data_IF_164272935295
#
_entry.id   IF_164272935295
#
_cell.length_a   1.000
_cell.length_b   1.000
_cell.length_c   1.000
_cell.angle_alpha   90.00
_cell.angle_beta   90.00
_cell.angle_gamma   90.00
#
_symmetry.space_group_name_H-M   'P 1'
#
loop_
_entity.id
_entity.type
_entity.pdbx_description
1 polymer ?
#
# COMPACT_ATOMS: atom_id res chain seq x y z
N UNK A 1 46.28 17.55 -74.01
CA UNK A 1 45.98 15.97 -73.56
C UNK A 1 46.77 16.46 -71.75
N UNK A 2 47.39 17.67 -71.52
CA UNK A 2 47.62 17.52 -70.37
C UNK A 2 47.55 18.42 -69.03
N UNK A 3 45.84 18.33 -69.55
CA UNK A 3 44.69 19.03 -68.79
C UNK A 3 43.75 18.65 -67.81
N UNK A 4 43.48 16.93 -68.59
CA UNK A 4 42.59 16.40 -68.08
C UNK A 4 42.98 15.45 -66.73
N UNK A 5 44.54 15.70 -66.23
CA UNK A 5 44.95 14.40 -65.39
C UNK A 5 45.03 15.08 -64.28
N UNK A 6 44.78 16.68 -64.33
CA UNK A 6 45.19 17.40 -62.95
C UNK A 6 43.56 17.59 -62.06
N UNK A 7 42.87 17.49 -63.08
CA UNK A 7 41.35 17.23 -62.27
C UNK A 7 40.73 16.16 -61.31
N UNK A 8 41.56 14.84 -61.94
CA UNK A 8 41.23 13.78 -61.34
C UNK A 8 41.94 13.38 -60.11
N UNK A 9 43.29 14.22 -60.11
CA UNK A 9 44.35 14.33 -58.59
C UNK A 9 43.46 14.53 -57.60
N UNK A 10 42.54 16.15 -57.98
CA UNK A 10 41.47 16.91 -56.98
C UNK A 10 40.32 15.91 -56.54
N UNK A 11 39.91 15.15 -56.93
CA UNK A 11 38.14 14.00 -56.69
C UNK A 11 38.16 13.11 -55.50
N UNK A 12 40.01 12.79 -55.53
CA UNK A 12 40.73 11.42 -54.54
C UNK A 12 41.10 12.11 -53.34
N UNK A 13 40.95 13.78 -52.96
CA UNK A 13 41.34 13.82 -51.59
C UNK A 13 40.35 14.16 -50.52
N UNK A 14 38.99 14.24 -50.86
CA UNK A 14 37.35 14.79 -50.37
C UNK A 14 36.90 13.88 -49.93
N UNK A 15 37.21 12.18 -49.80
CA UNK A 15 36.77 11.33 -49.62
C UNK A 15 36.90 10.70 -48.33
N UNK A 16 37.93 10.84 -47.47
CA UNK A 16 37.95 10.16 -46.00
C UNK A 16 37.42 10.93 -45.07
N UNK A 17 37.10 12.05 -45.15
CA UNK A 17 36.19 12.96 -43.94
C UNK A 17 35.18 12.40 -44.20
N UNK A 18 34.60 11.64 -44.60
CA UNK A 18 32.58 11.18 -44.13
C UNK A 18 33.03 10.20 -43.01
N UNK A 19 33.66 9.33 -43.27
CA UNK A 19 33.87 8.32 -42.20
C UNK A 19 34.13 8.42 -40.65
N UNK A 20 34.06 9.28 -39.84
CA UNK A 20 34.66 9.75 -38.44
C UNK A 20 33.47 10.03 -37.98
N UNK A 21 32.49 10.67 -38.78
CA UNK A 21 31.34 11.01 -38.01
C UNK A 21 30.28 9.99 -37.61
N UNK A 22 30.29 8.75 -37.70
CA UNK A 22 29.66 8.08 -37.08
C UNK A 22 30.22 7.60 -35.62
N UNK A 23 29.76 8.65 -34.90
CA UNK A 23 29.77 8.42 -33.70
C UNK A 23 28.74 7.11 -32.84
N UNK A 24 29.44 6.15 -32.66
CA UNK A 24 28.99 4.61 -32.04
C UNK A 24 27.60 5.44 -31.36
N UNK A 25 26.90 5.45 -31.31
CA UNK A 25 25.33 5.33 -30.83
C UNK A 25 25.48 4.27 -29.20
N UNK A 26 26.01 4.76 -28.08
CA UNK A 26 25.98 3.98 -27.13
C UNK A 26 24.36 3.96 -26.71
N UNK A 27 23.81 2.92 -27.06
CA UNK A 27 22.77 2.61 -26.42
C UNK A 27 22.31 2.04 -25.36
N UNK A 28 22.26 2.45 -24.21
CA UNK A 28 21.65 1.87 -22.97
C UNK A 28 20.35 1.39 -22.40
N UNK A 29 20.30 0.17 -22.10
CA UNK A 29 18.94 -0.55 -21.58
C UNK A 29 18.94 0.01 -20.23
N UNK A 30 17.50 0.23 -19.59
CA UNK A 30 17.39 0.72 -18.59
C UNK A 30 16.09 -0.26 -17.98
N UNK A 31 16.33 -0.69 -16.45
CA UNK A 31 15.47 -1.92 -15.91
C UNK A 31 14.25 -0.76 -15.47
N UNK A 32 13.56 0.24 -15.80
CA UNK A 32 12.11 1.09 -14.98
C UNK A 32 11.48 0.27 -14.26
N UNK A 33 11.55 -1.19 -14.03
CA UNK A 33 11.03 -1.33 -12.64
C UNK A 33 11.87 -1.25 -11.58
N UNK A 34 13.21 -1.79 -11.47
CA UNK A 34 14.38 -1.64 -10.75
C UNK A 34 14.56 -0.10 -10.16
N UNK A 35 14.51 0.65 -11.44
CA UNK A 35 14.56 2.17 -11.13
C UNK A 35 13.74 2.90 -10.47
N UNK A 36 11.83 2.50 -10.65
CA UNK A 36 10.65 2.52 -9.95
C UNK A 36 11.08 2.27 -8.12
N UNK A 37 11.52 0.94 -8.25
CA UNK A 37 11.77 0.25 -6.74
C UNK A 37 12.69 0.88 -5.91
N UNK A 38 13.78 1.30 -6.67
CA UNK A 38 15.15 2.24 -6.08
C UNK A 38 14.47 3.45 -5.75
N UNK A 39 13.79 4.13 -6.57
CA UNK A 39 13.54 6.10 -6.36
C UNK A 39 13.30 5.91 -4.66
N UNK A 40 13.35 7.18 -4.02
CA UNK A 40 13.40 7.24 -2.83
C UNK A 40 11.73 7.40 -2.77
N UNK A 41 10.74 8.35 -3.40
CA UNK A 41 9.75 8.21 -2.83
C UNK A 41 8.63 7.39 -3.30
N UNK A 42 9.45 6.09 -3.82
CA UNK A 42 8.92 4.93 -3.56
C UNK A 42 8.58 4.05 -2.39
N UNK A 43 9.93 4.23 -2.02
CA UNK A 43 10.60 3.54 -0.59
C UNK A 43 9.57 4.33 0.69
N UNK A 44 9.12 5.70 0.59
CA UNK A 44 8.81 6.39 1.04
C UNK A 44 6.98 5.89 1.48
N UNK A 45 6.42 6.09 -0.09
CA UNK A 45 5.36 5.49 -0.02
C UNK A 45 4.99 4.41 -0.08
N UNK A 46 5.79 3.27 0.53
CA UNK A 46 5.71 1.35 0.58
C UNK A 46 6.07 1.85 2.27
N UNK A 47 6.68 2.60 3.19
CA UNK A 47 6.78 2.59 4.38
C UNK A 47 5.13 3.15 4.74
N UNK A 48 4.72 4.15 4.33
CA UNK A 48 3.59 4.79 4.60
C UNK A 48 2.45 3.82 4.72
N UNK A 49 2.00 3.21 3.43
CA UNK A 49 1.29 2.04 2.91
C UNK A 49 1.92 1.13 4.12
N UNK A 50 2.67 0.60 4.48
CA UNK A 50 2.65 -0.82 5.53
C UNK A 50 2.50 -0.09 7.32
N UNK A 51 2.69 1.09 7.09
CA UNK A 51 2.63 2.04 8.56
C UNK A 51 0.72 2.26 8.40
N UNK A 52 -0.23 1.99 7.28
CA UNK A 52 -1.17 2.20 7.22
C UNK A 52 -1.90 0.45 7.52
N UNK A 53 -1.33 0.06 6.66
CA UNK A 53 -2.02 -1.15 7.03
C UNK A 53 -1.53 -1.86 8.30
N UNK A 54 -0.54 -1.97 8.89
CA UNK A 54 -0.37 -2.21 10.25
C UNK A 54 -1.15 -1.42 10.96
N UNK A 55 -1.41 -0.14 10.99
CA UNK A 55 -2.67 0.35 11.98
C UNK A 55 -4.29 -0.05 11.61
N UNK A 56 -4.86 -0.27 10.70
CA UNK A 56 -5.89 -0.96 10.62
C UNK A 56 -5.72 -2.41 10.90
N UNK A 57 -4.48 -2.94 10.26
CA UNK A 57 -4.77 -4.21 10.90
C UNK A 57 -5.10 -4.43 12.78
N UNK A 58 -4.52 -3.44 13.33
CA UNK A 58 -4.10 -3.38 15.11
C UNK A 58 -5.81 -2.90 14.95
N UNK A 59 -6.27 -1.75 14.46
CA UNK A 59 -7.56 -1.64 14.86
C UNK A 59 -8.60 -2.61 14.90
N UNK A 60 -8.44 -2.81 13.54
CA UNK A 60 -9.38 -4.44 13.51
C UNK A 60 -9.42 -5.51 14.69
N UNK A 61 -7.91 -6.02 15.27
CA UNK A 61 -7.75 -6.60 16.28
C UNK A 61 -8.21 -5.92 17.63
N UNK A 62 -8.29 -4.83 18.23
CA UNK A 62 -8.64 -4.33 18.95
C UNK A 62 -10.37 -4.21 18.84
N UNK A 63 -10.58 -3.96 17.55
CA UNK A 63 -12.39 -4.07 17.50
C UNK A 63 -13.08 -5.44 17.84
N UNK A 64 -11.87 -6.52 17.56
CA UNK A 64 -12.70 -7.97 17.19
C UNK A 64 -12.84 -8.16 18.61
N UNK A 65 -11.79 -8.26 19.58
CA UNK A 65 -11.64 -8.38 20.88
C UNK A 65 -12.91 -7.29 22.02
N UNK A 66 -12.50 -6.43 21.87
CA UNK A 66 -13.72 -5.55 22.42
C UNK A 66 -15.61 -6.11 21.77
N UNK A 67 -15.66 -6.31 20.37
CA UNK A 67 -16.66 -7.29 20.14
C UNK A 67 -17.03 -8.30 21.07
N UNK A 68 -15.88 -9.13 20.86
CA UNK A 68 -15.71 -10.58 21.89
C UNK A 68 -16.14 -10.17 23.60
N UNK A 69 -15.80 -9.56 23.70
CA UNK A 69 -15.50 -9.01 25.28
C UNK A 69 -17.04 -8.95 25.99
N UNK A 70 -17.39 -7.80 24.79
CA UNK A 70 -18.96 -7.37 24.42
C UNK A 70 -20.14 -8.78 24.78
N UNK A 71 -20.07 -9.33 23.96
CA UNK A 71 -20.78 -10.56 23.74
C UNK A 71 -20.44 -11.69 25.25
N UNK A 72 -19.17 -11.63 25.31
CA UNK A 72 -18.97 -12.51 26.93
C UNK A 72 -19.64 -12.15 27.85
N UNK A 73 -19.74 -10.42 27.58
CA UNK A 73 -20.58 -9.44 29.43
C UNK A 73 -22.11 -9.89 28.99
N UNK A 74 -22.58 -9.84 27.66
CA UNK A 74 -23.92 -9.82 27.51
C UNK A 74 -24.46 -11.45 27.89
N UNK A 75 -23.58 -12.03 27.51
CA UNK A 75 -24.34 -13.30 27.99
C UNK A 75 -23.75 -14.04 29.35
N UNK A 76 -22.88 -13.52 30.17
CA UNK A 76 -22.76 -13.36 31.13
C UNK A 76 -24.19 -12.56 32.51
N UNK A 77 -24.77 -11.68 31.61
CA UNK A 77 -25.82 -10.98 32.04
C UNK A 77 -26.91 -11.73 31.81
N UNK A 78 -27.43 -12.20 30.68
CA UNK A 78 -28.34 -13.35 30.47
C UNK A 78 -28.77 -14.47 31.62
N UNK A 79 -26.86 -15.01 31.40
CA UNK A 79 -27.15 -16.09 32.65
C UNK A 79 -27.59 -15.71 34.23
N UNK A 80 -27.35 -14.38 34.73
CA UNK A 80 -27.61 -13.84 35.21
C UNK A 80 -29.01 -13.47 35.76
N UNK A 81 -29.98 -13.03 34.42
CA UNK A 81 -30.83 -12.86 34.58
C UNK A 81 -31.44 -13.51 34.44
N UNK A 82 -31.58 -15.16 34.33
CA UNK A 82 -32.35 -16.17 34.55
C UNK A 82 -32.34 -16.67 36.34
N UNK A 83 -31.27 -15.93 36.75
CA UNK A 83 -31.42 -17.08 38.39
C UNK A 83 -32.71 -16.26 39.38
N UNK A 84 -33.50 -17.23 39.55
CA UNK A 84 -34.39 -16.62 40.32
C UNK A 84 -34.30 -15.95 41.55
N UNK A 85 -33.03 -15.84 42.49
CA UNK A 85 -32.42 -15.23 43.06
C UNK A 85 -32.45 -13.62 43.16
N UNK A 86 -32.57 -12.84 42.03
CA UNK A 86 -32.24 -11.72 41.88
C UNK A 86 -33.56 -11.16 42.09
N UNK A 87 -33.64 -9.91 42.72
CA UNK A 87 -34.87 -8.97 43.19
C UNK A 87 -35.02 -8.17 41.77
N UNK A 88 -36.58 -8.14 42.05
CA UNK A 88 -37.10 -7.26 40.46
C UNK A 88 -36.29 -6.18 40.18
N UNK A 89 -35.93 -4.81 41.28
CA UNK A 89 -35.10 -3.97 40.39
C UNK A 89 -33.81 -4.24 40.28
N UNK A 90 -32.95 -5.15 40.81
CA UNK A 90 -31.43 -5.91 40.06
C UNK A 90 -31.94 -6.50 38.55
N UNK A 91 -33.15 -6.54 38.53
CA UNK A 91 -33.24 -7.72 37.19
C UNK A 91 -33.37 -6.57 35.94
N UNK A 92 -34.45 -5.06 36.54
CA UNK A 92 -34.79 -4.32 35.23
C UNK A 92 -33.38 -3.58 34.86
N UNK A 93 -32.53 -3.33 36.15
CA UNK A 93 -31.21 -2.34 35.76
C UNK A 93 -30.05 -3.13 35.06
N UNK A 94 -30.25 -4.90 35.06
CA UNK A 94 -28.95 -5.83 34.46
C UNK A 94 -29.86 -5.27 33.02
N UNK A 95 -30.75 -5.72 33.03
CA UNK A 95 -31.49 -5.73 31.80
C UNK A 95 -31.56 -4.68 30.84
N UNK A 96 -31.47 -3.44 31.53
CA UNK A 96 -31.30 -2.46 31.04
C UNK A 96 -29.99 -2.41 30.42
N UNK A 97 -28.82 -2.80 31.09
CA UNK A 97 -27.20 -2.66 31.09
C UNK A 97 -26.72 -3.69 29.83
N UNK A 98 -27.67 -4.89 29.91
CA UNK A 98 -27.22 -5.63 28.97
C UNK A 98 -28.61 -4.99 27.38
N UNK A 99 -29.02 -4.42 27.23
CA UNK A 99 -29.66 -3.70 26.07
C UNK A 99 -28.95 -2.36 25.96
N UNK A 100 -28.36 -1.62 26.32
CA UNK A 100 -27.16 -0.92 26.04
C UNK A 100 -26.29 -1.19 25.72
N UNK A 101 -25.60 -2.65 25.75
CA UNK A 101 -24.17 -3.22 25.51
C UNK A 101 -24.62 -3.54 23.86
N UNK A 102 -25.75 -4.33 24.03
CA UNK A 102 -26.53 -4.74 22.42
C UNK A 102 -26.64 -3.52 21.49
N UNK A 103 -26.85 -2.75 22.11
CA UNK A 103 -27.21 -1.41 21.01
C UNK A 103 -25.48 -0.51 20.74
N UNK A 104 -24.46 -1.27 21.66
CA UNK A 104 -23.35 -0.59 21.88
C UNK A 104 -22.67 -1.71 20.35
N UNK A 105 -23.05 -2.49 20.11
CA UNK A 105 -22.31 -4.14 19.55
C UNK A 105 -22.63 -3.48 17.86
N UNK A 106 -24.31 -3.20 18.16
CA UNK A 106 -24.42 -2.91 16.34
C UNK A 106 -24.03 -1.49 16.07
N UNK A 107 -23.28 -0.85 16.73
CA UNK A 107 -22.64 0.71 16.33
C UNK A 107 -21.36 -0.01 16.26
N UNK A 108 -21.02 -1.01 16.68
CA UNK A 108 -19.52 -1.51 16.22
C UNK A 108 -19.52 -2.29 14.70
N UNK A 109 -20.55 -2.54 14.40
CA UNK A 109 -20.67 -3.16 12.87
C UNK A 109 -20.43 -2.33 11.32
#
# INVERSE_FOLDING_TARGET
MKKSLSILSALALVAPIAAFAQGTAKIGTVDMQRAFKDYNKTKDAEVKINDAKNAAKKEYDDRAKAYKKALDEINNLNKQLESAALSADKKTGMAKDRDDKIANIKNME
#
